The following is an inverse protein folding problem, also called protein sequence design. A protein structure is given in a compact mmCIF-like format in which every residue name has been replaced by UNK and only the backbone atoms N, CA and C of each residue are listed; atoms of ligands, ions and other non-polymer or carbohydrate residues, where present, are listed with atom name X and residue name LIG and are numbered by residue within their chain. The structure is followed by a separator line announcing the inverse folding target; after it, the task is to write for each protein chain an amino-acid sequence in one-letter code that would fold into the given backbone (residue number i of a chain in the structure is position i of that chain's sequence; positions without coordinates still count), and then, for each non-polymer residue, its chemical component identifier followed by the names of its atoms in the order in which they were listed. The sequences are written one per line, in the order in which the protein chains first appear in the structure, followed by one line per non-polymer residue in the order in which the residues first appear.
data_IF_186706576352
#
_entry.id   IF_186706576352
#
_cell.length_a   1.000
_cell.length_b   1.000
_cell.length_c   1.000
_cell.angle_alpha   90.00
_cell.angle_beta   90.00
_cell.angle_gamma   90.00
#
_symmetry.space_group_name_H-M   'P 1'
#
loop_
_entity.id
_entity.type
_entity.pdbx_description
1 polymer ?
#
# COMPACT_ATOMS: atom_id res chain seq x y z
N UNK A 1 10.33 15.85 4.18
CA UNK A 1 10.50 16.74 3.33
C UNK A 1 12.04 17.59 3.63
N UNK A 2 12.14 18.31 5.09
CA UNK A 2 13.09 19.25 5.20
C UNK A 2 14.54 17.95 5.42
N UNK A 3 14.50 16.85 6.33
CA UNK A 3 15.40 15.74 6.44
C UNK A 3 16.07 15.59 5.12
N UNK A 4 15.09 15.75 4.05
CA UNK A 4 15.66 14.73 2.74
C UNK A 4 16.18 16.51 1.72
N UNK A 5 16.23 17.33 2.04
CA UNK A 5 16.78 18.19 1.32
C UNK A 5 15.84 19.36 1.11
N UNK A 6 14.30 19.81 1.22
CA UNK A 6 13.96 20.29 1.19
C UNK A 6 13.91 21.92 1.82
N UNK A 7 14.66 23.05 1.80
CA UNK A 7 14.25 24.43 2.32
C UNK A 7 13.53 24.10 3.79
N UNK A 8 13.69 24.61 4.66
CA UNK A 8 12.39 24.72 5.50
C UNK A 8 11.45 25.73 5.61
N UNK A 9 11.94 26.99 4.79
CA UNK A 9 11.15 28.00 4.42
C UNK A 9 10.25 27.65 2.70
N UNK A 10 10.61 26.74 2.27
CA UNK A 10 9.80 26.39 1.23
C UNK A 10 8.81 24.81 1.74
N UNK A 11 8.50 24.74 3.13
CA UNK A 11 7.69 24.03 3.49
C UNK A 11 6.52 24.83 4.02
N UNK A 12 4.95 24.63 4.51
CA UNK A 12 4.20 24.71 5.38
C UNK A 12 3.62 23.56 5.82
N UNK A 13 3.86 23.02 7.01
CA UNK A 13 3.13 22.33 7.65
C UNK A 13 1.91 22.96 8.02
N UNK A 14 0.24 22.14 7.99
CA UNK A 14 -1.18 22.91 7.92
C UNK A 14 -1.35 21.41 9.01
N UNK A 15 -2.29 21.89 9.83
CA UNK A 15 -2.90 20.33 10.54
C UNK A 15 -4.13 21.07 10.34
N UNK A 16 -5.48 20.15 9.59
CA UNK A 16 -6.56 20.65 9.34
C UNK A 16 -7.76 19.69 10.65
N UNK A 17 -7.93 20.58 11.82
CA UNK A 17 -8.66 20.13 13.01
C UNK A 17 -10.02 19.77 12.28
N UNK A 18 -10.70 18.92 12.32
CA UNK A 18 -12.54 19.27 11.84
C UNK A 18 -13.16 18.29 13.62
N UNK A 19 -12.25 18.08 14.01
CA UNK A 19 -12.92 17.21 15.39
C UNK A 19 -12.49 15.86 15.44
N UNK A 20 -13.19 15.25 16.23
CA UNK A 20 -13.24 13.57 16.67
C UNK A 20 -14.35 13.01 17.08
N UNK A 21 -14.42 11.77 16.31
CA UNK A 21 -15.73 11.06 16.80
C UNK A 21 -15.40 9.99 17.80
N UNK A 22 -14.35 10.13 18.57
CA UNK A 22 -13.71 9.14 19.63
C UNK A 22 -14.29 10.06 21.16
N UNK A 23 -15.29 9.28 21.80
CA UNK A 23 -15.47 9.55 23.45
C UNK A 23 -14.28 10.08 24.06
N UNK A 24 -13.37 8.77 24.11
CA UNK A 24 -12.14 9.09 25.21
C UNK A 24 -11.50 10.02 24.76
N UNK A 25 -11.28 11.09 23.29
CA UNK A 25 -10.95 12.18 23.30
C UNK A 25 -11.50 13.49 23.72
N UNK A 26 -12.95 13.12 23.04
CA UNK A 26 -14.22 14.48 23.91
C UNK A 26 -14.28 14.32 25.07
N UNK A 27 -13.91 13.45 25.86
CA UNK A 27 -13.92 13.46 27.55
C UNK A 27 -12.74 14.04 28.23
N UNK A 28 -11.73 13.80 27.45
CA UNK A 28 -10.36 14.20 28.22
C UNK A 28 -10.10 15.52 27.94
N UNK A 29 -9.81 15.93 29.15
CA UNK A 29 -9.58 17.51 29.60
C UNK A 29 -7.84 18.01 29.37
N UNK A 30 -7.37 16.95 28.68
CA UNK A 30 -5.98 17.37 28.38
C UNK A 30 -5.91 17.20 26.74
N UNK A 31 -7.12 17.19 26.06
CA UNK A 31 -7.39 16.81 24.62
C UNK A 31 -7.19 18.53 24.43
N UNK A 32 -6.26 18.74 23.31
CA UNK A 32 -5.94 19.58 22.52
C UNK A 32 -6.26 20.22 21.22
N UNK A 33 -7.44 19.35 20.72
CA UNK A 33 -8.02 19.23 19.78
C UNK A 33 -9.77 19.58 19.66
N UNK A 34 -10.04 20.08 18.84
CA UNK A 34 -11.46 20.79 18.80
C UNK A 34 -12.64 19.52 19.14
N UNK A 35 -12.87 20.15 20.39
CA UNK A 35 -14.19 19.17 21.64
C UNK A 35 -15.35 19.29 20.74
N UNK A 36 -15.35 18.40 19.51
CA UNK A 36 -16.71 18.64 18.96
C UNK A 36 -16.56 17.38 17.87
N UNK A 37 -17.63 16.78 17.47
CA UNK A 37 -17.49 15.61 16.68
C UNK A 37 -17.42 15.96 15.50
N UNK A 38 -17.14 15.54 14.53
CA UNK A 38 -16.65 15.34 12.90
C UNK A 38 -17.91 15.80 12.29
N UNK A 39 -17.53 16.62 11.31
CA UNK A 39 -18.62 17.24 10.48
C UNK A 39 -19.65 16.10 9.53
N UNK A 40 -20.62 16.39 9.46
CA UNK A 40 -20.80 15.43 7.86
C UNK A 40 -20.33 15.57 6.79
N UNK A 41 -20.36 14.66 6.07
CA UNK A 41 -19.47 14.78 4.59
C UNK A 41 -19.59 15.86 3.92
N UNK A 42 -21.14 16.44 3.36
CA UNK A 42 -21.17 17.40 3.13
C UNK A 42 -20.30 18.68 3.11
N UNK A 43 -20.59 19.22 4.89
CA UNK A 43 -20.32 19.94 5.24
C UNK A 43 -18.73 19.95 4.93
N UNK A 44 -17.90 18.60 5.51
CA UNK A 44 -16.49 18.28 5.28
C UNK A 44 -15.81 18.97 3.93
N UNK A 45 -16.52 17.91 2.69
CA UNK A 45 -16.09 19.02 1.27
C UNK A 45 -16.63 20.44 1.00
N UNK A 46 -17.37 21.25 1.55
CA UNK A 46 -17.67 22.46 1.11
C UNK A 46 -16.34 23.27 2.19
N UNK A 47 -16.09 22.64 3.13
CA UNK A 47 -14.52 23.35 4.10
C UNK A 47 -13.39 22.79 2.98
N UNK A 48 -13.48 21.67 2.89
CA UNK A 48 -11.98 21.57 2.11
C UNK A 48 -12.20 21.89 0.28
N UNK A 49 -13.31 22.05 -0.19
CA UNK A 49 -13.20 23.23 -1.13
C UNK A 49 -12.51 24.41 -0.88
N UNK A 50 -13.16 25.16 -0.08
CA UNK A 50 -12.44 26.47 0.54
C UNK A 50 -11.16 26.36 0.79
N UNK A 51 -10.54 25.60 1.17
CA UNK A 51 -9.00 25.24 2.04
C UNK A 51 -8.31 25.15 0.65
N UNK A 52 -8.58 24.25 -0.20
CA UNK A 52 -7.73 23.95 -1.28
C UNK A 52 -8.29 24.93 -2.18
N UNK A 53 -8.97 25.79 -2.45
CA UNK A 53 -9.51 26.83 -3.42
C UNK A 53 -8.36 28.26 -2.78
N UNK A 54 -8.46 28.48 -1.50
CA UNK A 54 -7.74 29.42 -0.54
C UNK A 54 -5.98 29.20 -0.87
N UNK A 55 -5.64 27.85 -0.25
CA UNK A 55 -4.35 27.52 -0.73
C UNK A 55 -3.92 27.72 -2.27
N UNK A 56 -4.52 27.66 -3.22
CA UNK A 56 -4.32 27.49 -4.74
C UNK A 56 -4.37 29.01 -5.06
N UNK A 57 -5.03 29.49 -4.70
CA UNK A 57 -5.64 31.42 -4.82
C UNK A 57 -3.89 31.98 -4.41
N UNK A 58 -3.79 31.70 -3.16
CA UNK A 58 -2.47 32.36 -2.29
C UNK A 58 -1.13 31.82 -2.94
N UNK A 59 -0.88 30.33 -3.41
CA UNK A 59 0.56 29.92 -3.95
C UNK A 59 -0.01 28.96 -5.46
N UNK A 60 0.34 29.68 -5.92
CA UNK A 60 -0.30 28.95 -7.28
C UNK A 60 0.65 27.71 -7.95
N UNK A 61 1.81 28.10 -7.36
CA UNK A 61 2.68 26.52 -7.36
C UNK A 61 3.23 25.45 -6.43
N UNK A 62 2.24 25.90 -5.61
CA UNK A 62 2.42 24.56 -3.73
C UNK A 62 2.10 23.36 -4.76
N UNK A 63 2.98 22.73 -3.80
CA UNK A 63 2.67 20.94 -4.04
C UNK A 63 1.79 20.79 -2.92
N UNK A 64 0.76 19.95 -2.55
CA UNK A 64 -0.03 19.63 -1.89
C UNK A 64 0.54 18.54 -1.71
N UNK A 65 0.99 17.90 0.04
CA UNK A 65 0.84 16.47 0.24
C UNK A 65 -0.43 16.17 1.47
N UNK A 66 -1.05 15.71 1.56
CA UNK A 66 -2.03 14.64 2.37
C UNK A 66 -1.57 13.86 3.17
N UNK A 67 -1.92 13.65 4.63
CA UNK A 67 -1.26 12.68 5.14
C UNK A 67 -2.66 12.93 6.13
N UNK A 68 -2.47 11.54 6.97
CA UNK A 68 -3.29 10.89 8.14
C UNK A 68 -4.63 11.19 8.12
N UNK A 69 -5.30 11.23 6.58
CA UNK A 69 -6.74 11.36 6.73
C UNK A 69 -7.52 9.54 6.62
N UNK A 70 -8.40 9.74 7.54
CA UNK A 70 -9.57 8.80 7.44
C UNK A 70 -9.71 8.23 6.22
N UNK A 71 -9.23 6.94 6.10
CA UNK A 71 -9.47 5.82 4.93
C UNK A 71 -10.38 6.72 3.79
N UNK A 72 -11.80 6.68 4.23
CA UNK A 72 -13.32 6.99 3.74
C UNK A 72 -12.95 8.41 2.96
N UNK A 73 -12.50 9.49 3.64
CA UNK A 73 -12.39 10.94 3.48
C UNK A 73 -10.95 10.67 2.35
N UNK A 74 -9.98 9.94 2.74
CA UNK A 74 -8.61 10.45 1.88
C UNK A 74 -8.78 9.73 0.12
N UNK A 75 -9.20 8.48 -0.38
CA UNK A 75 -9.99 8.27 -1.41
C UNK A 75 -11.07 9.39 -2.11
N UNK A 76 -11.88 9.96 -1.22
CA UNK A 76 -12.51 10.82 -1.66
C UNK A 76 -12.19 12.14 -2.12
N UNK A 77 -11.01 12.82 -0.93
CA UNK A 77 -10.82 14.14 -1.47
C UNK A 77 -9.49 14.06 -2.57
N UNK A 78 -8.97 12.59 -2.80
CA UNK A 78 -7.95 12.48 -3.75
C UNK A 78 -8.28 12.32 -5.29
N UNK A 79 -9.65 11.53 -5.29
CA UNK A 79 -10.18 11.62 -6.54
C UNK A 79 -11.00 13.01 -6.78
N UNK A 80 -11.20 13.67 -5.92
CA UNK A 80 -11.92 15.20 -6.33
C UNK A 80 -10.75 15.79 -6.61
N UNK A 81 -9.66 15.86 -6.18
CA UNK A 81 -8.65 17.35 -6.46
C UNK A 81 -7.45 16.89 -7.20
N UNK A 82 -6.63 15.64 -6.82
CA UNK A 82 -5.64 15.27 -7.88
C UNK A 82 -5.99 16.10 -8.85
N UNK A 83 -6.92 16.21 -10.24
CA UNK A 83 -6.51 16.50 -11.68
C UNK A 83 -7.32 18.05 -11.68
N UNK A 84 -7.20 18.36 -10.65
CA UNK A 84 -7.59 20.02 -10.26
C UNK A 84 -6.38 20.74 -9.68
N UNK A 85 -5.41 20.35 -8.34
CA UNK A 85 -4.65 20.86 -7.67
C UNK A 85 -3.31 19.74 -8.26
N UNK A 86 -2.06 20.55 -7.99
CA UNK A 86 -1.02 19.80 -7.62
C UNK A 86 -0.47 19.41 -6.32
N UNK A 87 -1.49 18.13 -6.14
CA UNK A 87 -1.56 17.60 -4.86
C UNK A 87 -1.51 15.98 -5.27
N UNK A 88 -1.28 15.01 -4.07
CA UNK A 88 -1.36 14.05 -4.21
C UNK A 88 -1.37 13.64 -2.91
N UNK A 89 -2.00 12.16 -2.23
CA UNK A 89 -1.98 11.55 -1.09
C UNK A 89 -1.10 10.67 -0.86
N UNK A 90 -0.32 10.91 0.41
CA UNK A 90 0.84 9.84 0.76
C UNK A 90 0.22 8.23 1.32
N UNK A 91 -0.71 8.68 2.21
CA UNK A 91 -1.22 7.43 2.31
C UNK A 91 -2.08 6.35 1.45
N UNK A 92 -2.10 7.21 0.59
CA UNK A 92 -2.37 6.43 -0.61
C UNK A 92 -1.22 5.75 -1.54
N UNK A 93 -0.96 7.01 -2.26
CA UNK A 93 -0.09 6.67 -3.47
C UNK A 93 1.12 6.37 -2.87
N UNK A 94 1.93 7.72 -1.65
CA UNK A 94 3.10 7.25 -1.24
C UNK A 94 3.28 5.80 -1.16
N UNK A 95 2.03 4.80 -0.22
CA UNK A 95 2.83 3.76 0.89
C UNK A 95 2.30 2.90 -0.70
N UNK A 96 1.54 3.13 -1.84
CA UNK A 96 1.41 2.13 -2.83
C UNK A 96 3.10 2.51 -3.60
N UNK A 97 3.22 3.32 -4.21
CA UNK A 97 4.74 3.37 -4.28
C UNK A 97 6.27 2.59 -3.78
N UNK A 98 6.32 3.17 -2.51
CA UNK A 98 7.58 2.82 -1.87
C UNK A 98 7.34 1.08 -1.52
N UNK A 99 5.87 0.48 -1.58
CA UNK A 99 5.57 -1.13 -1.91
C UNK A 99 6.14 -1.49 -3.45
N UNK A 100 5.36 -0.88 -4.10
CA UNK A 100 6.09 -0.99 -5.12
C UNK A 100 7.51 -1.00 -5.95
N UNK A 101 8.26 0.02 -5.38
CA UNK A 101 9.94 0.59 -4.93
C UNK A 101 10.64 -0.85 -4.26
N UNK A 102 10.13 -1.39 -3.40
CA UNK A 102 10.34 -2.57 -2.87
C UNK A 102 10.48 -4.38 -3.33
N UNK A 103 8.93 -4.55 -4.04
CA UNK A 103 8.61 -5.00 -4.55
C UNK A 103 9.47 -5.25 -6.17
N UNK A 104 9.91 -4.62 -6.63
CA UNK A 104 10.79 -4.32 -8.24
C UNK A 104 12.04 -5.27 -7.63
N UNK A 105 12.68 -5.16 -6.50
CA UNK A 105 14.04 -5.20 -6.13
C UNK A 105 13.98 -6.98 -5.62
N UNK A 106 12.59 -6.99 -4.45
CA UNK A 106 11.84 -8.64 -3.96
C UNK A 106 12.17 -9.33 -5.57
N UNK A 107 11.13 -8.76 -6.85
CA UNK A 107 11.82 -9.66 -7.90
C UNK A 107 12.28 -9.85 -8.60
N UNK A 108 13.39 -8.96 -8.55
CA UNK A 108 14.93 -9.49 -9.08
C UNK A 108 15.36 -10.14 -8.02
N UNK A 109 15.80 -9.93 -6.73
CA UNK A 109 15.78 -11.17 -5.97
C UNK A 109 15.40 -12.20 -6.32
N UNK A 110 14.25 -12.68 -6.36
CA UNK A 110 13.41 -13.96 -6.65
C UNK A 110 13.91 -14.53 -8.03
N UNK A 111 13.71 -13.90 -8.99
CA UNK A 111 13.98 -14.02 -10.31
C UNK A 111 15.75 -14.60 -10.70
N UNK A 112 16.58 -13.50 -9.87
CA UNK A 112 18.02 -14.45 -9.76
C UNK A 112 18.15 -15.30 -9.19
N UNK A 113 17.50 -16.37 -7.86
CA UNK A 113 17.22 -17.05 -7.03
C UNK A 113 16.74 -18.83 -8.01
N UNK A 114 15.47 -18.31 -8.66
CA UNK A 114 14.34 -19.12 -9.35
C UNK A 114 15.42 -19.70 -10.47
N UNK A 115 15.95 -18.56 -11.54
CA UNK A 115 16.36 -18.35 -12.49
C UNK A 115 15.12 -18.47 -13.73
N UNK A 116 14.38 -17.66 -13.30
CA UNK A 116 13.19 -16.99 -13.93
C UNK A 116 12.99 -15.19 -14.38
N UNK A 117 12.19 -15.23 -15.39
CA UNK A 117 12.08 -13.52 -15.04
C UNK A 117 11.20 -12.59 -14.70
N UNK A 118 12.06 -11.17 -14.08
CA UNK A 118 10.89 -10.37 -12.84
C UNK A 118 9.84 -10.50 -13.20
N UNK A 119 9.17 -10.51 -14.53
CA UNK A 119 7.93 -10.40 -14.39
C UNK A 119 7.20 -11.34 -14.36
N UNK A 120 7.75 -12.56 -14.15
CA UNK A 120 7.29 -13.85 -13.42
C UNK A 120 6.06 -13.98 -12.45
N UNK A 121 6.26 -13.10 -11.62
CA UNK A 121 5.73 -13.05 -10.64
C UNK A 121 4.01 -13.47 -10.66
N UNK A 122 3.52 -13.97 -9.13
CA UNK A 122 2.20 -14.02 -9.27
C UNK A 122 1.98 -13.61 -8.02
N UNK A 123 1.08 -12.63 -7.53
CA UNK A 123 1.16 -11.56 -6.33
C UNK A 123 -0.83 -12.14 -5.69
N UNK A 124 -0.54 -12.54 -4.84
CA UNK A 124 -1.34 -12.98 -3.40
C UNK A 124 -1.80 -11.87 -2.61
N UNK A 125 -3.00 -10.90 -2.91
CA UNK A 125 -3.62 -9.83 -1.93
C UNK A 125 -4.07 -10.25 -0.95
N UNK A 126 -3.98 -10.21 0.14
CA UNK A 126 -4.38 -10.98 1.59
C UNK A 126 -5.29 -9.34 2.07
N UNK A 127 -6.05 -8.98 1.62
CA UNK A 127 -7.06 -8.07 1.46
C UNK A 127 -7.81 -8.08 0.48
N UNK A 128 -8.90 -7.23 0.21
CA UNK A 128 -9.36 -6.15 -0.97
C UNK A 128 -10.02 -5.02 -0.74
N UNK A 129 -9.90 -4.31 0.75
CA UNK A 129 -10.20 -2.93 0.72
C UNK A 129 -10.23 -2.16 -0.01
N UNK A 130 -10.21 -0.98 -0.02
CA UNK A 130 -9.94 0.22 -0.91
C UNK A 130 -8.16 0.65 -1.13
N UNK A 131 -7.54 0.22 -0.24
CA UNK A 131 -6.38 0.54 0.07
C UNK A 131 -5.29 -0.46 -0.46
N UNK A 132 -6.04 -1.48 -0.11
CA UNK A 132 -5.33 -3.11 -0.70
C UNK A 132 -5.64 -3.20 -2.12
N UNK A 133 -6.51 -2.32 -2.90
CA UNK A 133 -6.85 -2.25 -4.72
C UNK A 133 -5.79 -1.41 -4.81
N UNK A 134 -5.76 -0.63 -4.31
CA UNK A 134 -5.29 0.76 -4.54
C UNK A 134 -3.30 0.65 -5.21
N UNK A 135 -2.93 -0.54 -3.99
CA UNK A 135 -2.10 -0.71 -3.82
C UNK A 135 -1.28 -2.09 -4.97
N UNK A 136 -2.60 -2.96 -5.22
CA UNK A 136 -2.65 -3.82 -6.44
C UNK A 136 -2.31 -3.09 -7.89
N UNK A 137 -3.11 -2.09 -7.69
CA UNK A 137 -2.82 -1.21 -8.70
C UNK A 137 -1.75 -0.56 -8.97
N UNK A 138 -1.28 -0.22 -7.81
CA UNK A 138 0.56 0.16 -8.26
C UNK A 138 1.61 -0.76 -8.62
N UNK A 139 0.83 -2.63 -7.92
CA UNK A 139 1.67 -3.47 -8.17
C UNK A 139 2.18 -3.65 -9.62
N UNK A 140 0.46 -3.76 -10.07
CA UNK A 140 0.07 -3.50 -11.57
C UNK A 140 1.39 -3.07 -12.30
N UNK A 141 1.57 -1.90 -12.76
CA UNK A 141 2.24 -1.01 -13.23
C UNK A 141 3.74 -1.60 -13.26
N UNK A 142 4.55 -2.58 -12.03
CA UNK A 142 5.40 -3.39 -12.42
C UNK A 142 5.30 -4.18 -13.90
N UNK A 143 4.72 -4.77 -14.05
CA UNK A 143 4.06 -5.62 -15.00
C UNK A 143 3.94 -4.52 -16.43
N UNK A 144 3.25 -3.63 -16.55
CA UNK A 144 3.45 -2.92 -17.64
C UNK A 144 4.48 -2.24 -18.20
N UNK A 145 5.36 -1.80 -17.07
CA UNK A 145 6.50 -1.61 -17.22
C UNK A 145 7.81 -2.34 -17.75
N UNK A 146 7.28 -3.00 -17.60
CA UNK A 146 8.10 -4.61 -17.87
C UNK A 146 7.48 -5.23 -19.33
N UNK A 147 6.55 -4.40 -19.90
CA UNK A 147 5.68 -4.58 -21.27
C UNK A 147 4.91 -5.03 -21.74
N UNK A 148 4.30 -5.65 -20.49
CA UNK A 148 2.72 -6.40 -20.26
C UNK A 148 1.20 -5.81 -20.40
N UNK A 149 0.83 -6.39 -21.69
CA UNK A 149 -0.44 -5.84 -21.79
C UNK A 149 -1.36 -5.16 -20.07
N UNK A 150 -2.05 -4.51 -20.10
CA UNK A 150 -3.00 -4.60 -19.16
C UNK A 150 -3.41 -5.57 -18.68
N UNK A 151 -4.40 -6.57 -19.31
CA UNK A 151 -5.36 -6.97 -18.55
C UNK A 151 -4.42 -8.74 -18.81
N UNK A 152 -3.37 -8.63 -19.14
CA UNK A 152 -2.41 -10.08 -18.76
C UNK A 152 -1.47 -9.33 -17.22
N UNK A 153 -0.99 -7.96 -17.07
CA UNK A 153 -0.56 -7.45 -16.03
C UNK A 153 -1.66 -7.64 -14.84
N UNK A 154 -3.01 -7.32 -15.20
CA UNK A 154 -4.12 -7.41 -13.94
C UNK A 154 -4.36 -9.11 -13.71
N UNK A 155 -4.33 -10.38 -14.58
CA UNK A 155 -4.31 -11.69 -14.48
C UNK A 155 -3.20 -11.98 -13.74
N UNK A 156 -2.31 -11.03 -13.15
CA UNK A 156 -1.25 -11.51 -12.47
C UNK A 156 -1.17 -11.17 -11.09
N UNK A 157 -2.16 -10.71 -10.47
CA UNK A 157 -2.58 -10.80 -9.42
C UNK A 157 -4.15 -11.08 -8.73
N UNK A 158 -4.27 -11.70 -7.51
CA UNK A 158 -5.49 -12.45 -6.87
C UNK A 158 -5.40 -11.29 -5.73
N UNK A 159 -6.63 -11.70 -5.38
CA UNK A 159 -7.13 -10.33 -4.40
C UNK A 159 -7.82 -11.51 -3.28
N UNK A 160 -8.03 -11.44 -2.16
CA UNK A 160 -8.67 -12.11 -0.90
C UNK A 160 -9.39 -10.98 0.45
N UNK A 161 -11.23 -11.44 0.54
CA UNK A 161 -11.31 -10.76 1.76
C UNK A 161 -11.98 -12.03 2.26
N UNK A 162 -13.20 -11.96 3.56
CA UNK A 162 -12.68 -12.14 4.76
C UNK A 162 -13.95 -13.77 4.13
N UNK A 163 -14.48 -13.67 2.99
CA UNK A 163 -15.74 -14.95 2.21
C UNK A 163 -14.35 -16.03 0.88
N UNK A 164 -12.70 -15.75 1.24
CA UNK A 164 -12.24 -16.54 0.41
C UNK A 164 -11.80 -15.06 -0.60
N UNK A 165 -11.26 -16.13 -2.19
CA UNK A 165 -10.66 -15.74 -3.07
C UNK A 165 -12.18 -14.88 -3.93
N UNK A 166 -11.47 -13.66 -4.09
CA UNK A 166 -12.77 -12.59 -4.62
C UNK A 166 -12.62 -13.01 -6.11
N UNK A 167 -13.93 -13.68 -7.03
CA UNK A 167 -14.36 -14.19 -8.10
C UNK A 167 -16.01 -13.44 -8.20
N UNK A 168 -15.87 -13.37 -9.65
CA UNK A 168 -17.02 -12.79 -10.56
C UNK A 168 -18.04 -13.64 -9.97
N UNK A 169 -18.02 -14.77 -10.36
CA UNK A 169 -19.11 -15.89 -9.80
C UNK A 169 -19.36 -16.19 -8.25
N UNK A 170 -18.76 -15.32 -7.23
CA UNK A 170 -18.74 -15.99 -6.09
C UNK A 170 -19.72 -15.92 -5.44
N UNK A 171 -21.25 -15.34 -6.16
CA UNK A 171 -22.68 -15.16 -5.79
C UNK A 171 -22.71 -13.91 -4.65
N UNK A 172 -21.96 -13.52 -4.21
CA UNK A 172 -22.85 -12.18 -3.13
C UNK A 172 -21.84 -10.70 -3.88
N UNK A 173 -23.10 -9.90 -3.54
CA UNK A 173 -22.75 -8.67 -4.41
C UNK A 173 -21.16 -8.07 -3.96
N UNK A 174 -20.26 -7.77 -4.53
CA UNK A 174 -18.78 -7.11 -4.86
C UNK A 174 -18.97 -5.79 -4.61
N UNK A 175 -18.26 -5.36 -3.89
CA UNK A 175 -18.38 -3.99 -3.82
C UNK A 175 -17.07 -3.42 -5.25
N UNK A 176 -17.50 -2.49 -5.71
CA UNK A 176 -17.32 -1.64 -6.92
C UNK A 176 -15.96 -1.87 -6.93
N UNK A 177 -14.62 -1.45 -6.09
CA UNK A 177 -13.23 -1.30 -5.96
C UNK A 177 -12.89 -2.84 -6.11
N UNK A 178 -13.51 -3.80 -5.59
CA UNK A 178 -13.36 -5.43 -5.89
C UNK A 178 -12.92 -5.52 -7.12
N UNK A 179 -14.14 -4.92 -8.01
CA UNK A 179 -14.50 -5.75 -9.49
C UNK A 179 -13.46 -5.95 -10.53
N UNK A 180 -12.69 -4.88 -10.34
CA UNK A 180 -10.96 -5.13 -11.00
C UNK A 180 -10.40 -6.00 -10.54
N UNK A 181 -9.79 -6.44 -9.82
CA UNK A 181 -9.28 -7.74 -9.19
C UNK A 181 -10.01 -9.26 -9.02
N UNK A 182 -11.69 -9.15 -9.50
CA UNK A 182 -12.34 -10.19 -9.19
C UNK A 182 -11.92 -11.17 -10.26
N UNK A 183 -11.56 -12.15 -10.20
CA UNK A 183 -11.12 -13.53 -10.81
C UNK A 183 -12.26 -13.91 -11.80
N UNK A 184 -12.54 -14.06 -12.80
CA UNK A 184 -13.03 -14.69 -13.73
C UNK A 184 -12.87 -16.31 -14.52
N UNK A 185 -11.53 -16.42 -14.16
CA UNK A 185 -10.68 -18.00 -14.65
C UNK A 185 -10.83 -18.84 -14.04
N UNK A 186 -11.69 -18.64 -12.41
CA UNK A 186 -11.60 -19.47 -11.51
C UNK A 186 -12.47 -20.79 -11.95
N UNK A 187 -13.28 -20.86 -13.29
CA UNK A 187 -13.98 -22.49 -13.41
C UNK A 187 -14.84 -22.58 -12.35
N UNK A 188 -15.78 -21.68 -12.22
CA UNK A 188 -16.27 -21.89 -10.88
C UNK A 188 -16.28 -22.24 -9.28
N UNK A 189 -14.36 -22.73 -9.21
CA UNK A 189 -14.58 -23.19 -8.18
C UNK A 189 -14.09 -21.89 -7.19
N UNK A 190 -14.82 -22.00 -5.93
CA UNK A 190 -14.87 -21.33 -4.92
C UNK A 190 -13.80 -21.61 -3.62
N UNK A 191 -12.82 -21.04 -3.44
CA UNK A 191 -11.40 -20.88 -2.09
C UNK A 191 -11.42 -20.45 -1.47
N UNK A 192 -11.76 -20.58 -0.01
CA UNK A 192 -12.13 -19.84 0.75
C UNK A 192 -10.97 -19.67 1.69
N UNK A 193 -10.10 -20.68 2.67
CA UNK A 193 -8.64 -20.82 3.24
C UNK A 193 -8.08 -20.28 2.89
N UNK A 194 -7.06 -19.43 3.26
CA UNK A 194 -5.76 -19.04 2.86
C UNK A 194 -4.92 -19.64 2.74
N UNK A 195 -4.75 -21.08 3.30
CA UNK A 195 -3.77 -22.12 3.01
C UNK A 195 -4.11 -22.62 1.60
N UNK A 196 -5.74 -22.86 1.66
CA UNK A 196 -5.83 -23.41 0.36
C UNK A 196 -5.71 -22.85 -0.87
N UNK A 197 -5.99 -21.13 -0.75
CA UNK A 197 -5.77 -20.48 -1.70
C UNK A 197 -4.24 -20.26 -2.53
N UNK A 198 -3.35 -20.21 -1.44
CA UNK A 198 -2.13 -20.46 -1.88
C UNK A 198 -1.62 -21.56 -2.35
N UNK A 199 -2.40 -22.73 -2.29
CA UNK A 199 -2.14 -23.89 -2.80
C UNK A 199 -2.89 -24.07 -4.12
N UNK A 200 -3.82 -23.26 -4.46
CA UNK A 200 -4.54 -22.84 -6.15
C UNK A 200 -3.89 -21.78 -6.72
N UNK A 201 -3.37 -20.59 -6.09
CA UNK A 201 -2.92 -19.87 -6.59
C UNK A 201 -1.32 -20.06 -6.76
N UNK A 202 -0.54 -20.63 -6.25
CA UNK A 202 0.68 -20.75 -6.06
C UNK A 202 2.03 -19.07 -6.28
N UNK A 203 1.20 -18.54 -5.21
CA UNK A 203 1.95 -17.20 -5.55
C UNK A 203 3.36 -17.40 -5.21
N UNK A 204 3.79 -16.22 -6.12
CA UNK A 204 5.43 -15.80 -5.48
C UNK A 204 5.57 -14.71 -4.24
N UNK A 205 4.62 -14.11 -4.53
CA UNK A 205 4.68 -13.06 -3.61
C UNK A 205 3.15 -13.09 -2.74
N UNK A 206 3.46 -12.77 -1.67
CA UNK A 206 2.16 -12.55 -0.58
C UNK A 206 2.18 -11.27 0.01
N UNK A 207 1.07 -10.28 0.02
CA UNK A 207 1.05 -8.73 0.62
C UNK A 207 -0.26 -8.97 1.64
N UNK A 208 0.05 -8.41 2.82
CA UNK A 208 -1.32 -8.42 3.96
C UNK A 208 -1.52 -7.17 3.78
N UNK A 209 -2.84 -6.86 3.71
CA UNK A 209 -3.24 -5.55 3.58
C UNK A 209 -4.78 -5.90 4.64
N UNK A 210 -4.69 -7.28 5.55
CA UNK A 210 -6.00 -7.29 5.97
C UNK A 210 -6.62 -6.44 7.63
N UNK A 211 -5.61 -5.84 8.22
CA UNK A 211 -5.16 -5.57 9.38
C UNK A 211 -5.86 -6.62 10.78
N UNK A 212 -5.69 -8.21 10.00
CA UNK A 212 -6.21 -9.56 11.12
C UNK A 212 -4.65 -9.80 11.29
N UNK A 213 -4.14 -9.75 12.75
CA UNK A 213 -2.80 -10.60 13.14
C UNK A 213 -2.72 -11.71 12.77
N UNK A 214 -1.62 -12.86 12.19
CA UNK A 214 -1.40 -13.94 12.56
C UNK A 214 -2.43 -14.68 11.32
N UNK A 215 -2.56 -13.76 10.27
CA UNK A 215 -3.50 -14.18 8.88
C UNK A 215 -2.26 -14.91 8.02
N UNK A 216 -0.86 -14.84 8.18
CA UNK A 216 -0.03 -15.45 7.46
C UNK A 216 0.91 -17.00 8.45
N UNK A 217 -0.26 -17.78 8.83
CA UNK A 217 0.20 -18.50 9.78
C UNK A 217 1.45 -19.87 9.05
N UNK A 218 1.58 -20.28 10.44
CA UNK A 218 2.66 -21.22 9.79
C UNK A 218 2.55 -22.30 8.57
N UNK A 219 1.13 -22.51 8.60
CA UNK A 219 0.38 -23.29 7.15
C UNK A 219 0.69 -22.34 5.81
N UNK A 220 0.50 -21.39 5.77
CA UNK A 220 0.78 -20.12 5.22
C UNK A 220 2.21 -19.95 4.54
N UNK A 221 3.03 -19.87 5.58
CA UNK A 221 3.85 -19.44 5.16
C UNK A 221 5.12 -20.83 4.85
N UNK A 222 4.67 -22.02 5.42
CA UNK A 222 5.07 -23.08 5.27
C UNK A 222 5.51 -23.43 3.20
N UNK A 223 3.85 -23.58 2.91
CA UNK A 223 3.19 -23.42 1.49
C UNK A 223 4.48 -22.27 0.48
N UNK A 224 4.01 -21.16 1.22
CA UNK A 224 4.85 -20.37 0.78
C UNK A 224 6.44 -20.52 0.16
N UNK A 225 7.20 -21.11 0.95
CA UNK A 225 8.83 -21.17 1.17
C UNK A 225 8.49 -23.02 0.31
N UNK A 226 7.53 -23.95 0.40
CA UNK A 226 7.46 -25.15 -0.81
C UNK A 226 7.70 -24.95 -2.26
N UNK A 227 6.83 -23.95 -2.57
CA UNK A 227 6.33 -23.45 -3.91
C UNK A 227 7.27 -22.42 -4.51
N UNK A 228 8.51 -21.85 -3.43
CA UNK A 228 8.92 -21.19 -3.87
C UNK A 228 10.56 -21.01 -3.09
N UNK A 229 11.42 -20.97 -3.81
CA UNK A 229 13.09 -21.07 -3.67
C UNK A 229 13.00 -19.90 -2.56
N UNK A 230 12.97 -18.57 -3.02
CA UNK A 230 12.20 -16.72 -2.27
C UNK A 230 11.71 -16.54 -2.00
N UNK A 231 10.40 -16.80 -1.41
CA UNK A 231 9.38 -16.19 -1.18
C UNK A 231 9.44 -15.15 -0.53
N UNK A 232 8.54 -14.16 -1.34
CA UNK A 232 8.31 -12.96 -1.45
C UNK A 232 6.97 -12.60 -0.63
N UNK A 233 7.37 -12.23 1.34
CA UNK A 233 6.28 -12.12 1.76
C UNK A 233 6.03 -10.50 2.55
N UNK A 234 5.32 -9.81 2.42
CA UNK A 234 5.01 -8.14 2.66
C UNK A 234 4.22 -8.32 3.75
N UNK A 235 4.04 -8.64 5.08
CA UNK A 235 2.73 -8.29 5.50
C UNK A 235 3.15 -6.73 6.22
N UNK A 236 2.22 -5.98 5.86
CA UNK A 236 1.87 -4.28 5.44
C UNK A 236 1.12 -3.93 6.54
N UNK A 237 0.02 -4.34 6.85
CA UNK A 237 -0.69 -3.85 8.05
C UNK A 237 -0.31 -3.35 9.20
N UNK A 238 -0.52 -2.14 9.87
CA UNK A 238 -0.03 -1.50 10.60
C UNK A 238 -1.20 -1.13 12.05
N UNK A 239 -0.77 -1.08 13.11
CA UNK A 239 0.80 -1.39 13.85
C UNK A 239 1.07 -2.25 13.91
N UNK A 240 2.40 -2.58 14.07
CA UNK A 240 2.80 -4.05 14.69
C UNK A 240 1.93 -5.15 15.08
N UNK A 241 1.50 -4.95 15.76
CA UNK A 241 0.34 -5.33 16.47
C UNK A 241 -0.82 -6.23 15.30
N UNK A 242 -0.75 -5.46 14.38
CA UNK A 242 -2.17 -6.29 13.52
C UNK A 242 -1.26 -6.94 12.32
N UNK A 243 -0.06 -7.05 12.51
CA UNK A 243 1.03 -7.56 10.88
C UNK A 243 0.61 -8.91 11.29
N UNK A 244 0.24 -9.15 10.03
CA UNK A 244 -0.16 -10.38 9.22
C UNK A 244 0.61 -11.75 9.83
N UNK A 245 2.15 -11.50 10.02
CA UNK A 245 3.41 -12.42 11.00
C UNK A 245 4.15 -11.40 11.42
N UNK A 246 4.92 -12.02 12.21
CA UNK A 246 6.33 -11.33 12.75
C UNK A 246 7.68 -11.65 11.22
N UNK A 247 8.59 -10.94 11.66
CA UNK A 247 9.80 -11.34 10.82
C UNK A 247 10.10 -12.43 11.08
N UNK A 248 10.46 -12.89 12.39
CA UNK A 248 10.89 -14.41 12.51
C UNK A 248 10.09 -15.68 12.39
N UNK A 249 8.64 -15.56 12.30
CA UNK A 249 7.60 -15.87 11.77
C UNK A 249 8.04 -16.37 10.62
N UNK A 250 8.02 -15.38 9.74
CA UNK A 250 8.63 -15.79 8.09
C UNK A 250 9.84 -16.16 7.96
N UNK A 251 10.94 -16.01 8.67
CA UNK A 251 12.27 -16.49 8.68
C UNK A 251 12.36 -17.81 9.13
N UNK A 252 11.30 -18.51 9.72
CA UNK A 252 11.34 -19.76 10.66
C UNK A 252 10.56 -20.82 10.07
N UNK A 253 9.59 -20.63 9.05
CA UNK A 253 8.72 -21.07 8.17
C UNK A 253 8.91 -21.22 6.86
N UNK A 254 10.15 -20.55 6.61
CA UNK A 254 10.17 -20.66 5.09
C UNK A 254 12.01 -21.08 4.99
N UNK A 255 12.62 -21.33 6.29
CA UNK A 255 14.21 -21.84 6.43
C UNK A 255 15.01 -20.60 5.88
N UNK A 256 14.36 -19.57 6.85
CA UNK A 256 15.33 -18.55 6.34
C UNK A 256 15.36 -17.64 5.19
N UNK A 257 14.86 -18.38 3.89
CA UNK A 257 14.81 -17.83 2.64
C UNK A 257 13.66 -16.94 2.10
N UNK A 258 12.73 -16.18 2.92
CA UNK A 258 12.09 -15.33 3.16
C UNK A 258 12.59 -14.25 2.31
N UNK A 259 12.07 -13.03 1.35
CA UNK A 259 12.33 -11.62 0.93
C UNK A 259 11.36 -11.31 1.81
N UNK A 260 11.52 -10.02 2.79
CA UNK A 260 10.50 -9.88 3.24
C UNK A 260 11.02 -8.26 4.04
N UNK A 261 9.68 -7.61 3.83
CA UNK A 261 9.70 -5.94 4.30
C UNK A 261 8.35 -6.27 4.87
N UNK A 262 8.14 -5.09 5.76
CA UNK A 262 6.87 -5.21 6.73
C UNK A 262 6.55 -3.50 6.73
N UNK A 263 5.18 -3.05 6.88
CA UNK A 263 4.46 -1.43 7.04
C UNK A 263 5.29 -0.91 8.38
N UNK A 264 5.63 -2.25 9.47
CA UNK A 264 5.39 -1.76 10.57
C UNK A 264 7.08 -1.94 11.09
N UNK A 265 8.17 -1.01 11.68
CA UNK A 265 9.24 -1.75 12.01
C UNK A 265 9.25 -3.22 12.88
N UNK A 266 10.07 -4.06 12.41
CA UNK A 266 10.56 -5.14 13.64
C UNK A 266 11.81 -5.09 14.03
N UNK A 267 12.33 -5.80 14.79
CA UNK A 267 13.61 -6.35 15.73
C UNK A 267 14.20 -7.07 14.86
N UNK A 268 15.82 -6.61 14.89
CA UNK A 268 16.30 -8.02 14.20
C UNK A 268 16.33 -8.93 14.81
N UNK A 269 16.57 -9.88 14.10
CA UNK A 269 16.77 -11.47 14.63
C UNK A 269 17.58 -12.33 14.02
N UNK A 270 18.46 -12.80 14.97
CA UNK A 270 19.37 -13.75 15.02
C UNK A 270 18.71 -15.29 14.38
N UNK A 271 19.31 -16.08 13.15
CA UNK A 271 18.49 -16.80 12.78
C UNK A 271 20.12 -17.65 12.01
N UNK A 272 19.94 -18.70 12.11
CA UNK A 272 21.01 -20.11 11.94
C UNK A 272 22.41 -19.72 12.10
N UNK A 273 22.54 -18.41 13.08
CA UNK A 273 23.72 -17.82 13.22
C UNK A 273 24.22 -16.59 12.67
N UNK A 274 23.24 -15.83 11.69
CA UNK A 274 23.30 -14.77 11.28
C UNK A 274 22.57 -13.79 11.94
N UNK A 275 22.84 -12.36 11.89
CA UNK A 275 21.98 -11.62 12.33
C UNK A 275 20.93 -11.20 11.13
N UNK A 276 19.79 -10.75 10.99
CA UNK A 276 19.03 -10.52 9.89
C UNK A 276 18.17 -9.13 10.29
N UNK A 277 18.01 -8.31 9.51
CA UNK A 277 16.73 -7.61 9.61
C UNK A 277 15.72 -7.66 8.07
N UNK A 278 14.63 -6.67 9.11
CA UNK A 278 13.95 -6.90 8.54
C UNK A 278 13.99 -5.57 7.61
N UNK A 279 13.34 -5.34 6.36
CA UNK A 279 13.20 -4.10 5.62
C UNK A 279 11.55 -3.33 6.08
N UNK A 280 11.67 -2.22 5.82
CA UNK A 280 10.49 -1.37 6.26
C UNK A 280 10.45 -0.15 4.80
N UNK A 281 8.76 -1.14 4.13
CA UNK A 281 7.98 0.03 3.25
C UNK A 281 7.46 1.07 3.94
N UNK A 282 8.15 2.27 4.09
CA UNK A 282 7.63 3.28 4.58
C UNK A 282 7.98 4.44 3.58
N UNK A 283 6.59 5.66 3.78
CA UNK A 283 6.75 6.35 2.56
C UNK A 283 7.79 7.51 2.70
N UNK A 284 8.58 7.52 3.87
CA UNK A 284 9.76 8.56 3.85
C UNK A 284 10.76 8.56 3.02
N UNK A 285 10.90 7.46 2.47
CA UNK A 285 12.18 7.20 1.48
C UNK A 285 11.07 7.44 -0.24
N UNK A 286 9.77 8.23 -0.03
CA UNK A 286 9.33 8.10 -1.41
C UNK A 286 8.93 9.33 -1.63
N UNK A 287 7.93 10.29 -0.97
CA UNK A 287 7.47 11.30 -0.46
C UNK A 287 8.19 12.74 -0.64
N UNK A 288 9.17 12.79 -0.25
CA UNK A 288 10.45 13.67 -0.27
C UNK A 288 10.46 13.87 -1.73
N UNK A 289 10.77 12.85 -2.24
CA UNK A 289 11.35 12.92 -4.17
C UNK A 289 10.08 13.40 -4.81
N UNK A 290 8.78 12.68 -4.62
CA UNK A 290 7.50 13.10 -5.38
C UNK A 290 7.22 15.30 -5.13
N UNK A 291 7.31 15.40 -4.07
CA UNK A 291 7.24 16.55 -3.63
C UNK A 291 8.37 17.56 -4.21
N UNK A 292 9.85 16.76 -3.76
CA UNK A 292 10.74 18.04 -4.48
C UNK A 292 10.79 17.92 -6.20
N UNK A 293 10.63 16.90 -7.48
CA UNK A 293 9.91 16.51 -8.33
C UNK A 293 9.34 17.90 -8.67
N UNK A 294 7.92 18.13 -7.97
CA UNK A 294 6.40 18.50 -8.47
C UNK A 294 7.18 20.35 -8.15
N UNK A 295 8.24 20.27 -6.96
CA UNK A 295 8.41 21.38 -6.95
C UNK A 295 9.04 22.45 -7.70
N UNK A 296 10.60 21.38 -8.38
CA UNK A 296 11.37 22.22 -9.18
C UNK A 296 10.99 22.12 -10.63
N UNK A 297 9.90 21.00 -11.47
CA UNK A 297 8.93 21.20 -12.11
C UNK A 297 8.23 21.82 -12.81
N UNK A 298 7.14 22.84 -11.27
CA UNK A 298 6.52 23.28 -11.25
C UNK A 298 5.05 22.53 -11.91
N UNK A 299 5.33 21.62 -11.72
CA UNK A 299 3.76 20.09 -11.91
C UNK A 299 2.35 21.03 -11.34
N UNK A 300 1.59 21.49 -12.81
CA UNK A 300 0.18 21.12 -12.48
C UNK A 300 -0.56 20.20 -12.30
N UNK A 301 0.21 18.97 -12.20
CA UNK A 301 -0.56 17.57 -11.42
C UNK A 301 0.40 17.01 -10.97
N UNK A 302 0.13 16.01 -9.90
CA UNK A 302 1.06 14.71 -9.64
C UNK A 302 0.46 13.64 -10.17
N UNK A 303 0.88 13.35 -11.58
CA UNK A 303 -0.04 12.12 -12.28
C UNK A 303 0.70 10.52 -11.76
N UNK A 304 -0.23 9.66 -11.48
CA UNK A 304 0.32 8.25 -11.49
C UNK A 304 1.90 8.03 -11.90
N UNK A 305 1.90 8.30 -13.54
CA UNK A 305 3.08 8.17 -14.10
C UNK A 305 4.61 9.04 -12.97
N UNK A 306 3.95 10.07 -12.44
CA UNK A 306 5.49 10.49 -11.40
C UNK A 306 5.71 9.59 -10.57
N UNK A 307 3.92 8.79 -10.07
CA UNK A 307 4.21 8.22 -8.80
C UNK A 307 5.65 6.91 -8.97
N UNK A 308 4.89 6.13 -9.99
CA UNK A 308 5.42 5.17 -10.43
C UNK A 308 7.09 5.57 -11.19
N UNK A 309 7.13 6.40 -12.07
CA UNK A 309 8.39 7.11 -11.86
C UNK A 309 9.59 7.21 -10.24
N UNK A 310 8.88 7.34 -9.96
CA UNK A 310 9.28 7.48 -8.27
C UNK A 310 9.49 6.16 -7.55
N UNK A 311 8.93 5.25 -7.85
CA UNK A 311 8.67 3.76 -7.49
C UNK A 311 9.99 3.01 -7.92
N UNK A 312 10.28 3.44 -9.24
CA UNK A 312 11.13 2.97 -10.06
C UNK A 312 12.42 3.11 -9.99
N UNK A 313 12.46 4.69 -9.76
CA UNK A 313 13.92 5.57 -8.97
C UNK A 313 14.47 4.84 -7.98
N UNK A 314 13.56 4.77 -6.88
CA UNK A 314 13.58 3.98 -5.68
C UNK A 314 14.26 2.97 -5.54
N UNK A 315 13.95 2.21 -6.77
CA UNK A 315 14.52 0.51 -6.61
C UNK A 315 15.97 0.52 -7.50
N UNK A 316 16.20 1.55 -8.23
CA UNK A 316 17.67 1.71 -8.74
C UNK A 316 18.69 2.22 -8.12
#
# INVERSE_FOLDING_TARGET
MVGAGVHPRSTLPIVVDVGTNSEHYLNDKLYLGLERRRPGTEEYIEFMDEVMEALHNKYPNLIIQYEDWSSDHAFLFLERYQNKYPMFNDDIQGTGAVILGGFINAARTYAEASNTHAADQRILMVGSGSAAIGVAKQLMQFFIVEGMPEEEARSRIWTTDTKGLVTMDRGDKLAEHKLFFARKDNNGKQVRELEDIVDYVKPTAIFGLSTVRGTFNEGVLRRMGQYNKRPIIFPLSNPTSNSECTFEEALRFTDGRAIFAAGSPFDKVDFQGTTRFADQGNNFYIFPGIGLVGALTKAKHITDDVITAAAFSLAN
#
